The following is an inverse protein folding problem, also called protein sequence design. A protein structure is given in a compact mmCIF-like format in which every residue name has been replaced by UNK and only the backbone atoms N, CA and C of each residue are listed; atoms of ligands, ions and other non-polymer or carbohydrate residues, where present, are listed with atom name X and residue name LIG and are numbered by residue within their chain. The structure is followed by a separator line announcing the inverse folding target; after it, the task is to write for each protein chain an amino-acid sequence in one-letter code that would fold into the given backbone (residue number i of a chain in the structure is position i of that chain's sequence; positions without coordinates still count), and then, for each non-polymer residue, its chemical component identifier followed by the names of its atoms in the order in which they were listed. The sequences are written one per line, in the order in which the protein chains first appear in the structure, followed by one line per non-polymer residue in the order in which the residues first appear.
data_IF_358810306135
#
_entry.id   IF_358810306135
#
_cell.length_a   1.000
_cell.length_b   1.000
_cell.length_c   1.000
_cell.angle_alpha   90.00
_cell.angle_beta   90.00
_cell.angle_gamma   90.00
#
_symmetry.space_group_name_H-M   'P 1'
#
loop_
_entity.id
_entity.type
_entity.pdbx_description
1 polymer ?
#
# COMPACT_ATOMS: atom_id res chain seq x y z
N UNK A 1 14.82 14.27 -21.60
CA UNK A 1 13.70 12.69 -20.98
C UNK A 1 13.29 13.32 -19.39
N UNK A 2 13.46 14.14 -18.71
CA UNK A 2 13.23 15.03 -17.85
C UNK A 2 11.72 14.97 -17.62
N UNK A 3 10.97 15.48 -18.54
CA UNK A 3 9.49 15.78 -18.39
C UNK A 3 8.40 14.52 -18.96
N UNK A 4 9.06 13.82 -19.44
CA UNK A 4 8.13 12.49 -19.86
C UNK A 4 7.82 11.52 -18.79
N UNK A 5 9.29 11.78 -18.10
CA UNK A 5 9.55 11.20 -16.98
C UNK A 5 8.59 11.61 -15.65
N UNK A 6 8.98 12.79 -15.25
CA UNK A 6 8.04 13.38 -14.41
C UNK A 6 6.62 13.77 -14.50
N UNK A 7 6.13 14.03 -15.82
CA UNK A 7 4.98 13.80 -16.37
C UNK A 7 4.00 12.97 -16.77
N UNK A 8 4.74 11.54 -17.27
CA UNK A 8 3.96 10.67 -17.85
C UNK A 8 4.14 9.19 -17.09
N UNK A 9 5.58 8.90 -16.31
CA UNK A 9 6.09 7.53 -16.71
C UNK A 9 5.54 7.81 -14.79
N UNK A 10 6.08 8.85 -14.22
CA UNK A 10 6.34 8.31 -12.25
C UNK A 10 4.56 8.67 -12.11
N UNK A 11 3.70 9.26 -12.64
CA UNK A 11 2.70 9.78 -12.29
C UNK A 11 1.52 8.08 -12.75
N UNK A 12 1.96 7.80 -13.94
CA UNK A 12 1.06 6.44 -14.27
C UNK A 12 1.21 5.47 -13.53
N UNK A 13 2.97 5.17 -13.62
CA UNK A 13 3.07 4.09 -12.67
C UNK A 13 2.90 4.19 -11.02
N UNK A 14 2.63 5.64 -10.56
CA UNK A 14 1.89 5.50 -8.97
C UNK A 14 0.20 4.68 -9.46
N UNK A 15 -0.68 5.19 -10.16
CA UNK A 15 -1.59 5.01 -10.42
C UNK A 15 -2.05 3.65 -10.80
N UNK A 16 -1.02 2.91 -12.11
CA UNK A 16 -1.21 1.62 -11.67
C UNK A 16 -0.95 0.55 -10.77
N UNK A 17 0.02 1.34 -9.98
CA UNK A 17 0.45 0.15 -8.89
C UNK A 17 -0.43 0.50 -7.34
N UNK A 18 -1.32 1.52 -7.48
CA UNK A 18 -2.22 2.19 -6.60
C UNK A 18 -3.36 1.28 -6.95
N UNK A 19 -4.24 0.98 -8.05
CA UNK A 19 -5.63 0.60 -8.52
C UNK A 19 -5.57 -0.14 -9.64
N UNK A 20 -4.11 -0.98 -9.58
CA UNK A 20 -4.48 -2.27 -10.38
C UNK A 20 -3.74 -3.29 -9.56
N UNK A 21 -4.19 -4.62 -9.94
CA UNK A 21 -3.73 -6.16 -9.40
C UNK A 21 -2.60 -6.64 -10.12
N UNK A 22 -1.86 -5.01 -10.43
CA UNK A 22 -0.49 -5.60 -11.13
C UNK A 22 0.51 -4.49 -11.20
N UNK A 23 1.95 -4.90 -10.42
CA UNK A 23 2.83 -4.27 -10.17
C UNK A 23 3.89 -3.66 -11.53
N UNK A 24 3.74 -3.00 -11.72
CA UNK A 24 4.64 -2.34 -13.26
C UNK A 24 5.84 -1.35 -12.67
N UNK A 25 7.06 -1.72 -13.26
CA UNK A 25 8.26 -1.19 -12.78
C UNK A 25 9.27 -0.91 -14.23
N UNK A 26 10.51 -0.07 -14.30
CA UNK A 26 10.92 0.39 -15.08
C UNK A 26 12.35 0.92 -15.11
N UNK A 27 12.94 0.20 -15.90
CA UNK A 27 14.45 0.57 -16.06
C UNK A 27 14.68 1.16 -17.40
N UNK A 28 15.64 1.66 -17.74
CA UNK A 28 16.08 2.85 -18.59
C UNK A 28 17.05 1.98 -19.37
N UNK A 29 17.14 1.66 -20.62
CA UNK A 29 18.62 1.41 -21.50
C UNK A 29 18.65 3.05 -22.42
N UNK A 30 20.46 3.05 -22.38
CA UNK A 30 20.99 4.33 -22.86
C UNK A 30 21.39 3.65 -24.05
N UNK A 31 22.14 4.32 -24.51
CA UNK A 31 23.02 4.42 -25.91
C UNK A 31 23.06 5.60 -25.79
N UNK A 32 25.08 5.54 -25.37
CA UNK A 32 25.76 6.51 -25.18
C UNK A 32 25.29 7.93 -23.90
N UNK A 33 25.12 8.99 -23.94
CA UNK A 33 24.41 9.83 -23.51
C UNK A 33 22.79 9.80 -23.29
N UNK A 34 22.02 9.10 -24.65
CA UNK A 34 20.60 9.75 -24.93
C UNK A 34 19.81 8.15 -24.20
N UNK A 35 18.91 8.62 -23.20
CA UNK A 35 18.07 6.87 -23.09
C UNK A 35 17.41 6.70 -24.38
N UNK A 36 17.38 5.48 -25.14
CA UNK A 36 16.69 5.01 -25.85
C UNK A 36 15.64 4.58 -25.75
N UNK A 37 15.47 3.37 -24.81
CA UNK A 37 14.55 2.41 -24.88
C UNK A 37 14.23 2.40 -22.86
N UNK A 38 12.87 2.32 -23.16
CA UNK A 38 12.13 1.68 -21.61
C UNK A 38 11.92 0.64 -21.88
N UNK A 39 12.49 -0.22 -20.32
CA UNK A 39 12.50 -1.64 -20.31
C UNK A 39 10.79 -1.76 -18.98
N UNK A 40 10.45 -2.71 -19.14
CA UNK A 40 8.98 -2.46 -18.20
C UNK A 40 9.29 -4.01 -17.79
N UNK A 41 8.96 -4.31 -16.26
CA UNK A 41 9.02 -4.89 -16.15
C UNK A 41 7.58 -5.03 -15.10
N UNK A 42 6.70 -6.19 -15.42
CA UNK A 42 4.96 -6.06 -15.21
C UNK A 42 5.08 -7.63 -14.26
N UNK A 43 4.48 -7.64 -13.07
CA UNK A 43 4.37 -8.75 -12.17
C UNK A 43 2.85 -8.80 -11.79
N UNK A 44 1.75 -9.80 -11.58
CA UNK A 44 0.68 -10.02 -10.96
C UNK A 44 0.89 -10.44 -9.73
N UNK A 45 0.27 -8.83 -8.73
CA UNK A 45 0.08 -8.96 -7.34
C UNK A 45 -1.31 -8.45 -6.74
N UNK A 46 -1.77 -9.55 -6.69
CA UNK A 46 -3.57 -9.76 -5.87
C UNK A 46 -3.13 -8.50 -5.39
N UNK A 47 -4.34 -8.13 -5.10
CA UNK A 47 -4.62 -6.59 -4.63
C UNK A 47 -4.63 -6.83 -3.10
N UNK A 48 -3.25 -6.78 -2.52
CA UNK A 48 -3.56 -6.46 -1.36
C UNK A 48 -4.38 -5.14 -1.00
N UNK A 49 -5.57 -5.38 -1.02
CA UNK A 49 -6.35 -4.62 -0.40
C UNK A 49 -5.87 -3.91 0.71
N UNK A 50 -4.88 -2.32 1.34
CA UNK A 50 -4.49 -2.04 2.12
C UNK A 50 -5.42 -1.27 3.25
N UNK A 51 -5.84 -2.71 3.28
CA UNK A 51 -6.66 -2.97 5.08
C UNK A 51 -5.60 -1.69 5.79
N UNK A 52 -6.17 -0.73 5.94
CA UNK A 52 -5.54 0.17 7.45
C UNK A 52 -5.21 -1.04 8.21
N UNK A 53 -4.62 -1.80 8.68
CA UNK A 53 -4.84 -2.78 9.56
C UNK A 53 -3.52 -2.43 10.28
N UNK A 54 -4.19 -1.66 11.48
CA UNK A 54 -3.33 -1.42 12.42
C UNK A 54 -3.83 -0.66 13.60
N UNK A 55 -4.95 -0.11 13.60
CA UNK A 55 -6.21 0.49 14.47
C UNK A 55 -7.59 0.21 14.23
N UNK A 56 -8.43 -0.09 15.14
CA UNK A 56 -9.39 -0.45 15.34
C UNK A 56 -9.75 1.21 15.43
N UNK A 57 -10.96 1.38 14.64
CA UNK A 57 -11.23 2.94 14.86
C UNK A 57 -12.26 3.06 16.15
N UNK A 58 -12.57 4.27 16.70
CA UNK A 58 -12.61 4.87 18.50
C UNK A 58 -14.07 4.17 18.59
N UNK A 59 -14.85 4.45 17.11
CA UNK A 59 -16.36 3.82 17.13
C UNK A 59 -16.01 2.21 17.43
N UNK A 60 -15.13 1.96 16.69
CA UNK A 60 -15.24 -0.08 16.49
C UNK A 60 -14.93 -0.39 18.25
N UNK A 61 -13.98 0.31 19.10
CA UNK A 61 -13.67 0.09 20.37
C UNK A 61 -14.95 0.06 21.16
N UNK A 62 -15.48 1.50 20.68
CA UNK A 62 -16.72 1.25 21.46
C UNK A 62 -17.79 1.07 21.66
N UNK A 63 -18.05 0.19 20.70
CA UNK A 63 -19.17 -0.64 20.59
C UNK A 63 -19.08 -1.91 21.02
N UNK A 64 -17.86 -2.27 20.89
CA UNK A 64 -16.99 -3.93 21.51
C UNK A 64 -16.41 -3.85 22.89
N UNK A 65 -16.47 -2.73 23.55
CA UNK A 65 -16.46 -2.42 25.13
C UNK A 65 -17.50 -2.81 25.76
N UNK A 66 -16.94 -3.86 26.94
CA UNK A 66 -18.08 -3.98 27.70
C UNK A 66 -18.73 -2.98 29.58
N UNK A 67 -19.53 -2.81 30.15
CA UNK A 67 -19.72 -1.78 31.10
C UNK A 67 -18.81 -1.96 31.85
N UNK A 68 -18.08 -0.68 32.39
CA UNK A 68 -17.42 -0.39 33.31
C UNK A 68 -16.32 -0.66 33.16
N UNK A 69 -15.51 -0.98 31.76
CA UNK A 69 -13.98 -1.48 30.90
C UNK A 69 -13.71 -0.24 30.86
N UNK A 70 -12.25 0.12 31.16
CA UNK A 70 -11.59 1.76 30.85
C UNK A 70 -11.33 1.18 29.26
N UNK A 71 -11.37 2.47 28.85
CA UNK A 71 -10.87 2.45 26.91
C UNK A 71 -9.54 2.66 26.67
N UNK A 72 -8.69 2.38 27.61
CA UNK A 72 -7.39 1.85 27.37
C UNK A 72 -7.59 -0.04 27.16
N UNK A 73 -8.13 -0.53 28.48
CA UNK A 73 -8.27 -1.98 28.55
C UNK A 73 -8.97 -2.69 27.12
N UNK A 74 -10.06 -2.02 27.09
CA UNK A 74 -11.10 -2.23 25.31
C UNK A 74 -9.70 -2.21 24.17
N UNK A 75 -8.85 -1.32 24.25
CA UNK A 75 -7.96 -1.33 23.22
C UNK A 75 -6.60 -2.23 23.36
N UNK A 76 -6.11 -2.23 24.64
CA UNK A 76 -5.41 -3.48 25.10
C UNK A 76 -5.69 -4.68 24.73
N UNK A 77 -7.05 -5.42 25.12
CA UNK A 77 -6.99 -6.14 24.26
C UNK A 77 -7.86 -6.35 22.86
N UNK A 78 -7.89 -5.72 22.20
CA UNK A 78 -8.36 -5.32 20.42
C UNK A 78 -6.97 -5.74 19.75
N UNK A 79 -5.93 -4.82 20.36
CA UNK A 79 -4.73 -5.02 20.23
C UNK A 79 -3.79 -6.36 20.48
N UNK A 80 -3.94 -6.81 21.32
CA UNK A 80 -3.78 -8.17 21.45
C UNK A 80 -4.18 -9.25 20.98
N UNK A 81 -4.01 -9.44 19.73
CA UNK A 81 -4.30 -11.03 19.31
C UNK A 81 -2.94 -11.79 19.43
N UNK A 82 -3.65 -12.42 20.74
CA UNK A 82 -2.45 -14.02 20.86
C UNK A 82 -3.11 -14.61 19.54
N UNK A 83 -2.01 -15.27 18.58
CA UNK A 83 -2.29 -16.06 17.62
C UNK A 83 -1.97 -17.36 18.25
N UNK A 84 -3.26 -18.27 18.92
CA UNK A 84 -3.08 -19.31 19.42
C UNK A 84 -4.12 -19.86 18.16
N UNK A 85 -2.94 -20.84 17.32
CA UNK A 85 -4.02 -22.40 16.40
C UNK A 85 -4.94 -23.19 17.07
#
# INVERSE_FOLDING_TARGET
MDNLKRRVLEPALAQINEHSDIRVTYTQRKTGRTVTHLIFAIKPEPMQVKSKGGKHSDADIEKRARPGESWEAARARLNQIPMDI
#
